data_IF_806243572239
#
_entry.id   IF_806243572239
#
_cell.length_a   1.000
_cell.length_b   1.000
_cell.length_c   1.000
_cell.angle_alpha   90.00
_cell.angle_beta   90.00
_cell.angle_gamma   90.00
#
_symmetry.space_group_name_H-M   'P 1'
#
loop_
_entity.id
_entity.type
_entity.pdbx_description
1 polymer ?
#
# COMPACT_ATOMS: atom_id res chain seq x y z
N UNK A 1 20.19 8.26 8.19
CA UNK A 1 19.10 9.04 7.34
C UNK A 1 17.89 8.77 7.76
N UNK A 2 16.54 7.36 7.88
CA UNK A 2 15.69 7.76 8.23
C UNK A 2 14.89 8.14 9.37
N UNK A 3 16.12 8.02 10.87
CA UNK A 3 16.21 8.06 11.81
C UNK A 3 16.04 9.89 11.94
N UNK A 4 17.05 10.10 10.96
CA UNK A 4 17.57 11.48 11.18
C UNK A 4 16.42 12.29 10.85
N UNK A 5 15.82 11.60 9.46
CA UNK A 5 14.44 12.79 9.17
C UNK A 5 12.91 12.58 10.18
N UNK A 6 13.09 11.80 10.97
CA UNK A 6 12.26 11.32 11.60
C UNK A 6 11.61 10.57 11.64
N UNK A 7 11.76 9.63 10.76
CA UNK A 7 10.42 8.68 9.78
C UNK A 7 10.84 7.78 10.25
N UNK A 8 8.71 7.31 10.79
CA UNK A 8 8.41 6.29 11.65
C UNK A 8 8.28 4.52 10.91
N UNK A 9 8.37 4.97 9.64
CA UNK A 9 7.87 3.95 8.20
C UNK A 9 9.28 3.79 7.63
N UNK A 10 9.85 2.72 7.29
CA UNK A 10 10.75 2.49 6.08
C UNK A 10 9.61 1.21 5.08
N UNK A 11 9.23 1.72 4.07
CA UNK A 11 9.24 0.77 2.95
C UNK A 11 10.22 -0.07 2.18
N UNK A 12 10.21 -1.05 2.27
CA UNK A 12 11.06 -1.70 1.32
C UNK A 12 10.22 -2.29 0.46
N UNK A 13 10.78 -2.34 -1.29
CA UNK A 13 10.32 -3.52 -2.20
C UNK A 13 10.92 -4.51 -2.59
N UNK A 14 9.96 -5.55 -2.65
CA UNK A 14 10.36 -7.03 -2.25
C UNK A 14 11.73 -7.53 -3.33
N UNK A 15 12.26 -8.45 -2.93
CA UNK A 15 13.25 -8.92 -3.95
C UNK A 15 13.12 -9.68 -5.30
N UNK A 16 14.10 -9.53 -5.83
CA UNK A 16 14.09 -10.26 -7.25
C UNK A 16 14.26 -11.88 -6.66
N UNK A 17 13.68 -12.56 -7.78
CA UNK A 17 13.53 -13.97 -7.00
C UNK A 17 14.89 -14.46 -7.12
N UNK A 18 15.96 -14.36 -8.16
CA UNK A 18 17.18 -14.88 -7.98
C UNK A 18 17.96 -14.21 -6.83
N UNK A 19 17.42 -12.57 -6.00
CA UNK A 19 18.47 -11.87 -5.22
C UNK A 19 18.28 -12.77 -3.97
N UNK A 20 18.93 -13.98 -3.31
CA UNK A 20 19.16 -14.61 -2.27
C UNK A 20 19.42 -14.04 -1.51
N UNK A 21 20.50 -13.53 -1.42
CA UNK A 21 21.19 -12.66 -0.69
C UNK A 21 20.23 -11.73 -0.01
N UNK A 22 19.92 -10.63 -0.41
CA UNK A 22 18.64 -9.92 -0.07
C UNK A 22 17.19 -10.49 0.53
N UNK A 23 16.96 -11.73 -0.09
CA UNK A 23 15.98 -11.98 0.43
C UNK A 23 16.43 -12.78 2.01
N UNK A 24 17.42 -13.41 2.28
CA UNK A 24 17.95 -14.04 3.25
C UNK A 24 17.99 -12.73 4.46
N UNK A 25 18.65 -12.18 4.13
CA UNK A 25 18.67 -10.37 4.74
C UNK A 25 17.51 -10.08 5.31
N UNK A 26 16.55 -9.60 4.36
CA UNK A 26 15.28 -9.44 4.54
C UNK A 26 14.80 -10.10 5.89
N UNK A 27 15.00 -11.71 5.63
CA UNK A 27 14.02 -12.24 6.56
C UNK A 27 14.75 -13.06 8.23
N UNK A 28 16.21 -12.67 8.28
CA UNK A 28 17.03 -12.45 9.43
C UNK A 28 16.86 -11.05 10.16
N UNK A 29 17.73 -10.26 9.15
CA UNK A 29 18.04 -9.35 9.81
C UNK A 29 16.73 -8.17 10.06
N UNK A 30 15.77 -7.50 9.36
CA UNK A 30 14.81 -7.06 9.76
C UNK A 30 13.99 -7.22 10.92
N UNK A 31 13.61 -8.46 11.13
CA UNK A 31 13.14 -8.96 12.53
C UNK A 31 13.81 -7.75 13.90
N UNK A 32 15.55 -8.04 14.03
CA UNK A 32 16.17 -7.85 14.96
C UNK A 32 16.13 -6.27 14.74
N UNK A 33 16.24 -5.53 13.40
CA UNK A 33 16.06 -4.31 13.51
C UNK A 33 15.22 -3.41 14.02
N UNK A 34 13.52 -4.09 13.98
CA UNK A 34 12.71 -3.43 14.23
C UNK A 34 12.87 -3.29 15.86
N UNK A 35 12.68 -4.37 16.18
CA UNK A 35 12.96 -4.31 17.45
C UNK A 35 14.10 -3.28 18.14
N UNK A 36 15.00 -3.34 17.72
CA UNK A 36 16.18 -2.55 18.16
C UNK A 36 16.33 -0.77 17.83
N UNK A 37 15.41 -0.39 16.65
CA UNK A 37 15.24 1.03 16.49
C UNK A 37 13.70 1.33 16.31
N UNK A 38 13.02 0.51 17.40
CA UNK A 38 11.67 1.01 16.81
C UNK A 38 10.95 1.54 16.29
N UNK A 39 11.26 0.81 15.21
CA UNK A 39 10.93 1.40 13.69
C UNK A 39 10.65 0.47 12.75
N UNK A 40 9.08 1.17 12.31
CA UNK A 40 8.10 -0.18 11.58
C UNK A 40 9.03 -0.06 9.80
N UNK A 41 9.87 -1.27 9.77
CA UNK A 41 9.98 -1.69 8.11
C UNK A 41 9.07 -2.45 7.74
N UNK A 42 8.53 -1.79 6.66
CA UNK A 42 7.20 -2.52 5.75
C UNK A 42 7.62 -3.58 4.45
N UNK A 43 7.47 -4.10 4.52
CA UNK A 43 7.42 -4.85 2.91
C UNK A 43 5.94 -4.90 1.94
N UNK A 44 6.64 -4.14 1.11
CA UNK A 44 5.15 -4.05 -0.32
C UNK A 44 4.86 -5.30 -0.76
N UNK A 45 3.44 -5.40 -1.05
CA UNK A 45 3.27 -6.13 -2.12
C UNK A 45 4.00 -6.00 -3.48
N UNK A 46 4.72 -7.48 -3.70
CA UNK A 46 4.84 -7.55 -5.14
C UNK A 46 4.20 -6.71 -6.52
N UNK A 47 4.90 -6.04 -7.15
CA UNK A 47 4.10 -5.93 -8.54
C UNK A 47 3.71 -7.09 -9.20
N UNK A 48 2.41 -7.43 -10.37
CA UNK A 48 2.62 -8.01 -10.85
C UNK A 48 3.91 -8.46 -11.91
N UNK A 49 3.91 -9.57 -12.35
CA UNK A 49 5.05 -10.69 -13.24
C UNK A 49 5.49 -11.57 -13.36
N UNK A 50 5.52 -12.42 -13.72
CA UNK A 50 5.71 -14.04 -13.95
C UNK A 50 7.21 -14.12 -15.01
N UNK A 51 8.18 -14.85 -14.20
CA UNK A 51 9.59 -15.43 -15.87
C UNK A 51 8.67 -16.76 -16.15
N UNK A 52 8.98 -16.73 -17.48
CA UNK A 52 7.89 -17.51 -18.44
C UNK A 52 6.90 -18.11 -18.22
N UNK A 53 6.17 -17.08 -17.55
CA UNK A 53 4.26 -17.14 -17.72
C UNK A 53 4.17 -17.49 -16.43
N UNK A 54 4.67 -18.64 -15.55
CA UNK A 54 4.31 -19.00 -14.29
C UNK A 54 5.20 -19.05 -13.03
N UNK A 55 6.61 -18.43 -13.59
CA UNK A 55 7.40 -18.26 -12.11
C UNK A 55 7.24 -17.26 -11.33
N UNK A 56 7.23 -16.37 -10.64
CA UNK A 56 7.05 -14.75 -9.68
C UNK A 56 9.01 -14.40 -10.25
N UNK A 57 8.31 -13.14 -10.53
CA UNK A 57 9.53 -12.31 -10.70
C UNK A 57 10.50 -11.96 -9.47
N UNK A 58 9.42 -11.66 -8.56
CA UNK A 58 10.22 -11.37 -7.04
C UNK A 58 9.60 -12.25 -5.65
N UNK A 59 10.67 -12.79 -4.97
CA UNK A 59 10.48 -13.64 -3.51
C UNK A 59 9.79 -12.53 -2.83
N UNK A 60 8.93 -13.72 -1.67
CA UNK A 60 8.19 -12.75 -0.69
C UNK A 60 7.19 -12.74 -1.26
N UNK A 61 6.68 -12.93 -2.06
CA UNK A 61 5.75 -12.01 -2.98
C UNK A 61 4.40 -12.59 -2.97
N UNK A 62 4.26 -13.62 -2.19
CA UNK A 62 2.70 -14.29 -1.93
C UNK A 62 2.11 -13.95 -0.51
N UNK A 63 0.82 -13.74 -0.10
CA UNK A 63 0.59 -13.42 0.58
C UNK A 63 1.15 -13.87 2.47
N UNK A 64 1.60 -15.38 1.79
CA UNK A 64 1.59 -16.35 3.56
C UNK A 64 3.51 -15.65 3.76
N UNK A 65 4.40 -15.52 2.97
CA UNK A 65 5.36 -14.46 3.04
C UNK A 65 5.02 -12.92 3.67
N UNK A 66 4.40 -12.33 3.01
CA UNK A 66 4.06 -11.09 3.56
C UNK A 66 3.62 -11.03 5.05
N UNK A 67 2.69 -11.98 5.57
CA UNK A 67 1.90 -12.02 6.50
C UNK A 67 3.20 -12.56 7.96
N UNK A 68 3.96 -13.52 7.05
CA UNK A 68 5.36 -13.75 8.49
C UNK A 68 6.55 -12.64 8.71
N UNK A 69 6.60 -11.73 7.50
CA UNK A 69 7.35 -10.56 7.41
C UNK A 69 6.72 -9.62 8.19
N UNK A 70 5.27 -9.42 9.25
CA UNK A 70 4.41 -9.19 10.25
C UNK A 70 4.32 -7.22 9.60
N UNK A 71 5.54 -6.54 8.87
CA UNK A 71 4.81 -5.37 8.82
C UNK A 71 4.73 -5.46 6.98
N UNK A 72 3.39 -4.55 6.74
CA UNK A 72 3.25 -4.93 5.48
C UNK A 72 2.95 -3.32 4.79
N UNK A 73 3.44 -3.19 3.62
CA UNK A 73 2.73 -1.92 3.00
C UNK A 73 2.23 -2.37 1.76
N UNK A 74 0.44 -1.80 1.83
CA UNK A 74 0.08 -2.20 0.52
C UNK A 74 -0.74 -1.39 -0.39
N UNK A 75 0.53 -1.70 -1.36
CA UNK A 75 0.45 -1.00 -2.73
C UNK A 75 -1.09 -1.57 -3.42
N UNK A 76 -2.08 -0.75 -3.93
CA UNK A 76 -3.30 -0.55 -3.94
C UNK A 76 -3.06 -0.66 -5.81
N UNK A 77 -2.11 0.03 -6.18
CA UNK A 77 -2.65 -0.40 -8.29
C UNK A 77 -1.52 -1.19 -8.00
N UNK A 78 -0.66 -2.09 -7.41
CA UNK A 78 0.11 -3.10 -7.61
C UNK A 78 -1.30 -4.85 -7.27
N UNK A 79 -1.90 -3.99 -6.13
CA UNK A 79 -3.09 -5.01 -6.34
C UNK A 79 -4.12 -5.48 -7.96
N UNK A 80 -4.53 -3.89 -8.03
CA UNK A 80 -5.07 -3.91 -9.32
C UNK A 80 -4.32 -4.45 -11.09
N UNK A 81 -3.27 -4.26 -10.93
CA UNK A 81 -2.23 -4.83 -11.92
C UNK A 81 -2.20 -6.13 -11.66
N UNK A 82 -2.47 -6.86 -10.61
CA UNK A 82 -2.82 -8.57 -10.58
C UNK A 82 -4.28 -8.72 -10.55
N UNK A 83 -5.05 -8.06 -10.91
CA UNK A 83 -6.52 -8.10 -10.96
C UNK A 83 -7.27 -9.02 -9.84
N UNK A 84 -6.60 -8.31 -8.52
CA UNK A 84 -7.32 -9.35 -7.51
C UNK A 84 -7.88 -7.90 -6.53
N UNK A 85 -8.70 -8.88 -6.08
CA UNK A 85 -9.71 -7.89 -4.74
C UNK A 85 -8.98 -7.25 -4.32
N UNK A 86 -9.42 -5.79 -3.73
CA UNK A 86 -8.62 -4.74 -2.82
C UNK A 86 -9.05 -5.08 -1.71
N UNK A 87 -10.54 -5.44 -0.84
CA UNK A 87 -11.12 -5.72 -0.18
C UNK A 87 -10.61 -7.13 0.48
N UNK A 88 -10.75 -7.93 -0.14
CA UNK A 88 -9.97 -9.36 0.00
C UNK A 88 -8.49 -9.06 0.93
N UNK A 89 -7.72 -8.56 -0.33
CA UNK A 89 -6.53 -8.28 0.13
C UNK A 89 -6.27 -7.60 0.99
N UNK A 90 -6.93 -7.09 1.45
CA UNK A 90 -6.99 -5.65 2.79
C UNK A 90 -7.07 -6.46 4.10
N UNK A 91 -8.67 -7.73 3.91
CA UNK A 91 -9.03 -8.46 5.05
C UNK A 91 -8.43 -9.08 5.48
N UNK A 92 -7.03 -9.78 4.75
CA UNK A 92 -6.27 -10.26 5.01
C UNK A 92 -5.35 -9.78 5.33
N UNK A 93 -4.97 -8.80 5.22
CA UNK A 93 -3.30 -8.08 5.79
C UNK A 93 -3.60 -6.93 6.88
N UNK A 94 -4.73 -6.91 7.45
CA UNK A 94 -4.83 -5.84 8.07
C UNK A 94 -4.41 -5.68 9.72
N UNK A 95 -4.47 -6.78 10.09
CA UNK A 95 -3.52 -7.20 11.12
C UNK A 95 -2.00 -6.73 11.07
N UNK A 96 -1.69 -6.82 10.30
CA UNK A 96 -0.23 -6.62 10.04
C UNK A 96 0.08 -5.23 8.66
N UNK A 97 -0.48 -4.80 8.57
CA UNK A 97 -0.97 -2.90 7.83
C UNK A 97 -0.26 -1.92 8.79
N UNK A 98 0.67 -1.58 8.27
CA UNK A 98 1.45 -0.32 8.80
C UNK A 98 1.61 1.01 7.96
N UNK A 99 1.61 0.76 6.42
CA UNK A 99 1.61 1.49 5.11
C UNK A 99 0.57 1.36 4.43
N UNK A 100 0.01 2.33 3.58
CA UNK A 100 -0.49 2.16 2.48
C UNK A 100 -0.32 3.19 1.29
N UNK A 101 0.23 2.62 0.05
CA UNK A 101 0.30 2.99 -0.95
C UNK A 101 -0.83 3.44 -1.69
N UNK A 102 -1.58 4.66 -1.90
CA UNK A 102 -2.91 4.48 -2.31
C UNK A 102 -2.60 5.25 -3.89
N UNK A 103 -3.03 4.60 -5.12
CA UNK A 103 -2.88 5.16 -6.61
C UNK A 103 -4.17 4.03 -7.16
N UNK A 104 -4.44 4.43 -8.16
CA UNK A 104 -5.75 3.82 -8.78
C UNK A 104 -4.78 3.22 -9.97
N UNK A 105 -5.64 2.29 -11.07
CA UNK A 105 -5.06 1.62 -12.48
C UNK A 105 -6.30 2.16 -13.40
N UNK A 106 -5.95 3.17 -14.14
CA UNK A 106 -6.76 3.57 -15.53
C UNK A 106 -5.92 2.65 -16.68
N UNK A 107 -7.17 2.46 -17.24
CA UNK A 107 -7.02 1.98 -18.84
C UNK A 107 -5.88 0.55 -18.38
N UNK A 108 -5.31 0.31 -17.76
CA UNK A 108 -4.45 -0.92 -17.73
C UNK A 108 -3.50 -0.13 -17.10
N UNK A 109 -3.32 1.39 -16.89
CA UNK A 109 -1.75 1.64 -16.61
C UNK A 109 -2.08 1.69 -14.76
N UNK A 110 -0.91 1.39 -13.89
CA UNK A 110 -1.05 1.67 -12.23
C UNK A 110 -0.71 3.01 -12.57
N UNK A 111 -0.66 3.40 -10.96
CA UNK A 111 -0.54 4.40 -10.56
C UNK A 111 -1.01 5.98 -10.74
N UNK A 112 -2.33 5.75 -11.33
CA UNK A 112 -2.94 6.90 -11.92
C UNK A 112 -3.80 7.51 -10.82
N UNK A 113 -4.11 8.48 -10.47
CA UNK A 113 -4.79 9.51 -9.51
C UNK A 113 -5.79 8.73 -9.15
N UNK A 114 -6.45 8.66 -7.41
CA UNK A 114 -7.42 7.52 -7.13
C UNK A 114 -8.54 8.03 -7.56
N UNK A 115 -8.95 8.86 -8.24
CA UNK A 115 -10.27 9.17 -8.53
C UNK A 115 -10.51 9.46 -9.47
N UNK A 116 -9.24 8.17 -10.29
CA UNK A 116 -9.47 7.72 -11.89
C UNK A 116 -9.09 6.22 -12.05
N UNK A 117 -9.62 5.52 -11.93
CA UNK A 117 -10.01 3.88 -12.50
C UNK A 117 -10.55 3.03 -11.85
N UNK A 118 -10.25 1.66 -11.75
CA UNK A 118 -10.99 0.46 -11.91
C UNK A 118 -11.18 0.01 -9.92
N UNK A 119 -9.80 0.88 -9.46
CA UNK A 119 -10.08 0.47 -8.22
C UNK A 119 -11.27 1.00 -7.35
N UNK A 120 -11.66 0.35 -6.20
CA UNK A 120 -12.63 0.56 -5.24
C UNK A 120 -12.30 1.28 -4.25
N UNK A 121 -11.54 2.23 -4.49
CA UNK A 121 -10.38 2.95 -3.33
C UNK A 121 -11.70 4.60 -2.79
N UNK A 122 -12.62 4.63 -3.09
CA UNK A 122 -13.51 5.13 -1.92
C UNK A 122 -14.10 4.27 -1.02
N UNK A 123 -14.72 3.12 -1.38
CA UNK A 123 -15.10 2.01 -0.33
C UNK A 123 -14.14 1.40 0.71
N UNK A 124 -12.67 1.48 0.13
CA UNK A 124 -11.28 1.41 0.48
C UNK A 124 -11.11 1.84 1.93
N UNK A 125 -11.16 3.65 1.63
CA UNK A 125 -11.18 4.37 2.33
C UNK A 125 -11.72 5.05 3.28
N UNK A 126 -13.26 4.73 2.82
CA UNK A 126 -14.31 4.39 3.90
C UNK A 126 -13.96 3.39 4.96
N UNK A 127 -13.26 2.05 4.48
CA UNK A 127 -13.53 1.13 5.48
C UNK A 127 -12.06 1.22 6.18
N UNK A 128 -11.17 2.16 5.66
CA UNK A 128 -9.86 2.18 6.59
C UNK A 128 -10.08 2.98 7.86
N UNK A 129 -11.22 4.01 7.37
CA UNK A 129 -11.85 5.11 8.51
C UNK A 129 -12.51 4.40 9.67
N UNK A 130 -13.36 3.49 8.93
CA UNK A 130 -14.22 2.32 10.03
C UNK A 130 -12.93 1.60 10.91
N UNK A 131 -12.48 1.10 10.58
CA UNK A 131 -11.70 0.36 10.99
C UNK A 131 -10.25 0.71 11.49
N UNK A 132 -10.61 2.42 11.97
CA UNK A 132 -9.62 3.25 12.65
C UNK A 132 -8.48 2.89 12.25
N UNK A 133 -7.88 2.55 10.89
CA UNK A 133 -6.71 2.54 10.39
C UNK A 133 -5.53 3.73 10.83
N UNK A 134 -4.52 2.62 12.19
CA UNK A 134 -3.68 3.53 12.95
C UNK A 134 -2.58 3.77 11.74
N UNK A 135 -2.32 3.68 10.47
CA UNK A 135 -1.19 4.00 9.69
C UNK A 135 -1.13 4.80 8.39
N UNK A 136 0.00 5.30 8.18
CA UNK A 136 0.07 6.30 7.16
C UNK A 136 -0.32 5.93 5.51
N UNK A 137 -1.45 6.61 4.86
CA UNK A 137 -1.39 6.35 3.56
C UNK A 137 -1.22 7.66 2.59
N UNK A 138 -0.16 7.23 1.70
CA UNK A 138 1.04 8.06 0.83
C UNK A 138 0.25 7.70 -0.48
N UNK A 139 0.28 8.89 -1.18
CA UNK A 139 -0.30 8.53 -2.90
C UNK A 139 0.78 8.16 -3.51
N UNK A 140 0.63 7.54 -4.48
CA UNK A 140 1.85 7.17 -5.50
C UNK A 140 1.72 7.25 -6.49
N UNK A 141 1.55 8.76 -7.07
CA UNK A 141 0.88 8.77 -8.80
C UNK A 141 2.47 9.04 -9.58
N UNK A 142 1.87 8.36 -11.04
CA UNK A 142 3.44 8.87 -11.64
C UNK A 142 3.10 10.10 -12.49
N UNK A 143 4.37 10.81 -12.68
CA UNK A 143 4.43 12.20 -12.96
C UNK A 143 3.99 12.51 -14.46
N UNK A 144 3.75 11.67 -15.27
CA UNK A 144 2.92 12.04 -16.44
C UNK A 144 1.00 12.63 -15.61
N UNK A 145 0.57 12.14 -15.13
CA UNK A 145 -0.69 11.87 -14.31
C UNK A 145 -0.63 13.86 -13.73
N UNK A 146 0.45 14.06 -13.06
CA UNK A 146 0.93 15.07 -12.13
C UNK A 146 1.05 16.40 -13.02
N UNK A 147 1.52 15.76 -14.41
CA UNK A 147 1.56 17.41 -15.15
C UNK A 147 3.04 17.60 -15.11
N UNK A 148 3.65 16.69 -14.30
CA UNK A 148 5.14 17.03 -13.48
C UNK A 148 6.11 18.08 -14.37
N UNK A 149 5.88 18.58 -15.44
CA UNK A 149 6.65 20.06 -16.25
C UNK A 149 5.66 21.69 -15.85
N UNK A 150 4.82 21.12 -15.18
CA UNK A 150 4.28 22.46 -15.19
C UNK A 150 3.23 22.48 -13.42
N UNK A 151 4.03 23.34 -12.67
CA UNK A 151 3.81 23.42 -10.89
C UNK A 151 2.68 23.79 -10.72
N UNK A 152 1.95 24.65 -11.39
CA UNK A 152 0.61 25.11 -10.98
C UNK A 152 -0.57 23.53 -11.51
N UNK A 153 -0.28 22.88 -12.46
CA UNK A 153 -1.16 21.87 -13.25
C UNK A 153 -0.96 20.54 -12.14
N UNK A 154 0.89 20.43 -11.57
CA UNK A 154 0.76 19.66 -10.28
C UNK A 154 -0.11 20.01 -9.01
N UNK A 155 0.34 21.44 -8.58
CA UNK A 155 -0.28 21.73 -7.90
C UNK A 155 -2.37 21.60 -7.53
N UNK A 156 -2.96 21.38 -8.53
CA UNK A 156 -4.20 21.44 -8.90
C UNK A 156 -4.13 20.30 -8.52
N UNK A 157 -3.60 18.81 -9.90
CA UNK A 157 -3.89 17.63 -9.28
C UNK A 157 -3.83 16.94 -7.96
N UNK A 158 -2.73 17.92 -7.13
CA UNK A 158 -2.65 17.51 -5.97
C UNK A 158 -3.73 17.78 -5.02
N UNK A 159 -4.58 19.38 -5.32
CA UNK A 159 -5.33 19.39 -4.52
C UNK A 159 -6.44 18.16 -4.33
N UNK A 160 -6.98 17.67 -6.08
CA UNK A 160 -7.72 17.16 -6.54
C UNK A 160 -7.50 15.94 -5.51
N UNK A 161 -6.55 15.31 -5.42
CA UNK A 161 -6.06 13.89 -4.30
C UNK A 161 -6.08 14.31 -3.58
N UNK A 162 -6.29 15.71 -2.17
CA UNK A 162 -6.16 15.86 -1.26
C UNK A 162 -7.87 15.99 -1.56
N UNK A 163 -8.67 16.57 -1.79
CA UNK A 163 -9.84 16.43 -1.97
C UNK A 163 -10.45 15.01 -1.46
N UNK A 164 -10.46 14.10 -2.81
CA UNK A 164 -10.61 12.99 -2.55
C UNK A 164 -10.69 12.29 -1.41
N UNK A 165 -9.34 12.04 -0.57
CA UNK A 165 -9.03 11.30 0.48
C UNK A 165 -9.61 12.13 1.61
N UNK A 166 -9.80 13.73 2.02
CA UNK A 166 -10.79 14.30 2.81
C UNK A 166 -12.14 13.76 2.59
N UNK A 167 -12.93 13.52 1.48
CA UNK A 167 -14.28 13.34 1.31
C UNK A 167 -14.00 11.77 1.78
N UNK A 168 -13.39 10.70 1.49
CA UNK A 168 -13.63 9.62 1.92
C UNK A 168 -12.79 8.68 2.77
N UNK A 169 -11.95 9.36 3.25
CA UNK A 169 -11.49 9.28 4.63
C UNK A 169 -11.31 9.60 5.97
N UNK A 170 -11.09 11.02 5.77
CA UNK A 170 -10.87 12.34 7.26
C UNK A 170 -12.13 12.47 7.40
N UNK A 171 -13.05 13.07 6.28
CA UNK A 171 -14.73 13.76 6.72
C UNK A 171 -15.95 12.45 6.57
N UNK A 172 -15.81 11.37 6.56
CA UNK A 172 -16.78 10.22 6.35
C UNK A 172 -17.27 10.24 7.80
N UNK A 173 -18.64 10.11 8.08
CA UNK A 173 -19.40 10.20 9.35
C UNK A 173 -19.42 8.52 9.19
N UNK A 174 -18.68 8.09 10.24
CA UNK A 174 -19.04 6.49 10.55
C UNK A 174 -20.20 6.76 11.03
N UNK A 175 -21.31 6.23 11.14
CA UNK A 175 -22.47 5.64 11.90
C UNK A 175 -22.16 4.25 12.95
N UNK A 176 -21.97 4.41 13.72
CA UNK A 176 -21.72 3.05 14.69
C UNK A 176 -23.13 2.59 14.56
N UNK A 177 -22.96 1.56 13.50
CA UNK A 177 -23.26 0.14 13.45
C UNK A 177 -24.06 -1.04 14.46
N UNK A 178 -24.63 -0.93 15.62
CA UNK A 178 -24.56 -1.97 16.83
C UNK A 178 -24.00 -3.25 16.51
N UNK A 179 -23.00 -3.78 16.82
CA UNK A 179 -22.54 -5.19 16.96
C UNK A 179 -23.74 -5.93 17.30
N UNK A 180 -24.29 -6.31 16.56
CA UNK A 180 -25.03 -7.66 17.23
C UNK A 180 -24.05 -8.87 17.71
N UNK A 181 -23.90 -9.09 18.25
CA UNK A 181 -23.28 -10.22 18.61
C UNK A 181 -24.13 -11.58 18.62
N UNK A 182 -23.33 -12.19 17.60
CA UNK A 182 -23.39 -13.53 17.11
C UNK A 182 -22.64 -14.11 18.40
N UNK A 183 -23.32 -15.04 19.38
CA UNK A 183 -23.54 -15.59 20.43
C UNK A 183 -23.32 -16.96 19.87
#
# INVERSE_FOLDING_TARGET
MTKEIGAKVLVLQPPKLLDFKLASWLKKEIPRLREKEFLSIALENAPAGTFLGFIPEHAMANSQELKKFKHISLDTARIGEKKQDLMRAYKAFKKYLVHIHLSNVYKGKKYAPPSEGIMPLESFLTKLKQDKYPGAISVKILPKYLHASEDDKVLEELEKVKKYYEKYYKNVKITEETEEKDD
#
